data_IF_685266727561
#
_entry.id   IF_685266727561
#
_cell.length_a   1.000
_cell.length_b   1.000
_cell.length_c   1.000
_cell.angle_alpha   90.00
_cell.angle_beta   90.00
_cell.angle_gamma   90.00
#
_symmetry.space_group_name_H-M   'P 1'
#
loop_
_entity.id
_entity.type
_entity.pdbx_description
1 polymer ?
#
# COMPACT_ATOMS: atom_id res chain seq x y z
N UNK A 1 17.95 5.07 -23.84
CA UNK A 1 17.67 4.16 -25.56
C UNK A 1 18.86 3.62 -26.21
N UNK A 2 20.03 4.59 -26.70
CA UNK A 2 21.25 4.05 -26.98
C UNK A 2 22.07 2.43 -26.17
N UNK A 3 21.86 2.62 -24.91
CA UNK A 3 22.31 1.82 -23.91
C UNK A 3 21.48 0.55 -24.17
N UNK A 4 20.61 0.50 -24.25
CA UNK A 4 19.54 -0.98 -24.87
C UNK A 4 19.72 -1.12 -25.95
N UNK A 5 19.70 -0.63 -26.97
CA UNK A 5 19.95 -0.68 -28.64
C UNK A 5 21.25 -1.65 -28.26
N UNK A 6 22.43 -1.09 -27.43
CA UNK A 6 24.07 -2.00 -27.45
C UNK A 6 23.55 -2.68 -26.92
N UNK A 7 22.99 -3.01 -25.41
CA UNK A 7 22.84 -4.44 -24.82
C UNK A 7 21.50 -4.04 -23.63
N UNK A 8 20.59 -4.51 -24.18
CA UNK A 8 19.30 -4.58 -23.20
C UNK A 8 19.32 -5.25 -21.87
N UNK A 9 20.54 -6.02 -21.62
CA UNK A 9 20.61 -7.29 -20.75
C UNK A 9 21.02 -6.55 -19.17
N UNK A 10 21.58 -5.20 -19.75
CA UNK A 10 22.66 -4.46 -18.33
C UNK A 10 21.52 -4.06 -17.62
N UNK A 11 20.05 -3.84 -17.89
CA UNK A 11 19.20 -3.11 -17.25
C UNK A 11 18.29 -4.20 -15.96
N UNK A 12 18.83 -5.55 -16.61
CA UNK A 12 18.37 -6.55 -15.51
C UNK A 12 19.01 -6.74 -14.14
N UNK A 13 19.78 -5.66 -13.88
CA UNK A 13 20.95 -5.37 -12.44
C UNK A 13 20.01 -4.45 -11.97
N UNK A 14 19.28 -3.80 -12.21
CA UNK A 14 18.68 -2.18 -11.67
C UNK A 14 17.79 -3.20 -10.36
N UNK A 15 17.19 -4.22 -10.54
CA UNK A 15 16.21 -4.72 -9.02
C UNK A 15 17.48 -4.68 -7.76
N UNK A 16 18.66 -5.05 -8.10
CA UNK A 16 19.80 -5.19 -6.97
C UNK A 16 19.85 -3.75 -6.46
N UNK A 17 19.84 -2.98 -7.16
CA UNK A 17 19.61 -1.44 -6.70
C UNK A 17 18.61 -1.04 -5.81
N UNK A 18 17.96 -1.21 -6.04
CA UNK A 18 16.74 -1.28 -4.79
C UNK A 18 16.49 -2.45 -3.86
N UNK A 19 17.35 -3.58 -3.72
CA UNK A 19 17.40 -4.77 -2.61
C UNK A 19 15.91 -5.77 -3.17
N UNK A 20 16.30 -5.81 -4.32
CA UNK A 20 14.81 -6.94 -4.62
C UNK A 20 15.61 -7.52 -5.71
N UNK A 21 15.40 -9.33 -5.64
CA UNK A 21 16.16 -9.74 -6.72
C UNK A 21 14.68 -10.37 -7.52
N UNK A 22 15.25 -10.30 -8.96
CA UNK A 22 14.52 -10.87 -10.00
C UNK A 22 14.05 -11.86 -10.36
N UNK A 23 15.15 -13.11 -9.86
CA UNK A 23 14.46 -14.06 -9.07
C UNK A 23 13.47 -14.80 -7.89
N UNK A 24 13.26 -14.00 -7.63
CA UNK A 24 12.45 -14.29 -6.15
C UNK A 24 10.85 -13.68 -6.60
N UNK A 25 10.41 -13.52 -8.23
CA UNK A 25 9.13 -13.44 -8.52
C UNK A 25 8.53 -12.50 -8.11
N UNK A 26 9.36 -11.31 -7.29
CA UNK A 26 8.24 -10.26 -6.70
C UNK A 26 7.81 -9.54 -7.54
N UNK A 27 6.59 -8.74 -7.04
CA UNK A 27 4.98 -8.21 -7.85
C UNK A 27 5.87 -6.57 -7.25
N UNK A 28 5.33 -5.64 -7.72
CA UNK A 28 5.39 -4.47 -7.70
C UNK A 28 3.90 -3.62 -8.43
N UNK A 29 3.22 -2.69 -7.81
CA UNK A 29 2.40 -1.88 -7.78
C UNK A 29 2.66 -0.46 -8.91
N UNK A 30 1.79 -0.78 -10.03
CA UNK A 30 2.61 1.19 -10.54
C UNK A 30 1.38 1.64 -9.88
N UNK A 31 1.62 2.81 -10.35
CA UNK A 31 0.67 3.92 -9.71
C UNK A 31 -0.46 4.31 -9.61
N UNK A 32 -1.14 3.22 -11.21
CA UNK A 32 -2.48 2.73 -11.31
C UNK A 32 -3.17 1.85 -10.29
N UNK A 33 -2.51 1.09 -9.60
CA UNK A 33 -2.90 -0.22 -9.12
C UNK A 33 -2.56 -1.44 -9.74
N UNK A 34 -2.59 -1.42 -10.93
CA UNK A 34 -1.84 -2.90 -11.77
C UNK A 34 -0.83 -3.18 -11.08
N UNK A 35 -0.95 -4.45 -10.77
CA UNK A 35 0.20 -5.84 -10.16
C UNK A 35 1.04 -6.01 -11.42
N UNK A 36 2.38 -5.88 -11.54
CA UNK A 36 3.28 -6.31 -12.26
C UNK A 36 4.63 -7.65 -12.02
N UNK A 37 5.29 -7.88 -12.27
CA UNK A 37 6.35 -8.53 -11.88
C UNK A 37 7.37 -7.60 -12.04
N UNK A 38 8.24 -7.47 -11.13
CA UNK A 38 10.06 -6.61 -11.49
C UNK A 38 10.31 -6.55 -12.17
N UNK A 39 10.65 -8.16 -13.21
CA UNK A 39 11.04 -8.37 -14.26
C UNK A 39 10.34 -7.89 -15.74
N UNK A 40 9.17 -7.43 -15.80
CA UNK A 40 8.42 -7.22 -16.70
C UNK A 40 8.56 -5.27 -17.08
N UNK A 41 8.88 -5.01 -16.05
CA UNK A 41 9.41 -3.17 -16.45
C UNK A 41 11.31 -3.46 -17.34
N UNK A 42 11.92 -4.49 -17.39
CA UNK A 42 13.32 -4.74 -18.24
C UNK A 42 13.02 -5.51 -20.05
N UNK A 43 11.39 -5.21 -19.98
CA UNK A 43 11.32 -5.93 -21.26
C UNK A 43 11.40 -4.77 -22.52
N UNK A 44 11.09 -3.54 -22.02
CA UNK A 44 11.21 -2.17 -22.72
C UNK A 44 12.09 -1.14 -22.48
N UNK A 45 12.13 0.10 -23.11
CA UNK A 45 13.19 0.95 -23.06
C UNK A 45 12.36 1.53 -22.00
N UNK A 46 10.81 1.55 -22.04
CA UNK A 46 10.29 2.66 -22.22
C UNK A 46 9.74 2.23 -20.33
N UNK A 47 9.60 0.98 -20.48
CA UNK A 47 9.48 0.42 -18.97
C UNK A 47 10.52 0.59 -18.56
N UNK A 48 11.51 0.53 -18.82
CA UNK A 48 13.08 0.67 -17.68
C UNK A 48 12.93 2.23 -17.42
N UNK A 49 12.69 3.06 -18.13
CA UNK A 49 12.75 4.32 -17.77
C UNK A 49 11.61 4.80 -16.48
N UNK A 50 9.99 3.73 -16.51
CA UNK A 50 9.41 3.77 -15.16
C UNK A 50 9.62 3.75 -14.66
N UNK A 51 10.39 2.14 -14.48
CA UNK A 51 11.20 1.86 -13.01
C UNK A 51 11.88 2.83 -12.48
N UNK A 52 12.43 3.09 -13.20
CA UNK A 52 13.93 4.49 -12.67
C UNK A 52 13.22 5.34 -11.96
N UNK A 53 12.43 5.97 -12.70
CA UNK A 53 11.51 7.30 -12.56
C UNK A 53 10.55 6.59 -10.89
N UNK A 54 9.40 5.71 -10.88
CA UNK A 54 8.95 5.42 -9.81
C UNK A 54 9.67 4.70 -8.44
N UNK A 55 10.91 3.86 -8.84
CA UNK A 55 11.87 3.78 -7.89
C UNK A 55 12.65 4.89 -7.19
N UNK A 56 13.02 5.89 -7.75
CA UNK A 56 13.69 6.68 -7.59
C UNK A 56 15.02 7.04 -8.06
N UNK A 57 15.63 5.69 -8.90
CA UNK A 57 16.88 5.79 -9.20
C UNK A 57 17.67 6.51 -9.98
N UNK A 58 16.45 7.41 -11.19
CA UNK A 58 17.08 8.29 -11.90
C UNK A 58 17.62 9.76 -11.08
N UNK A 59 17.21 9.90 -9.61
CA UNK A 59 17.86 11.13 -8.89
C UNK A 59 19.07 10.23 -8.25
N UNK A 60 19.13 8.95 -8.22
CA UNK A 60 20.54 8.14 -7.60
C UNK A 60 21.48 8.50 -8.70
N UNK A 61 21.39 8.30 -9.81
CA UNK A 61 22.23 8.32 -10.94
C UNK A 61 22.70 9.71 -11.33
N UNK A 62 21.84 10.52 -11.22
CA UNK A 62 22.09 12.08 -10.79
C UNK A 62 22.98 12.24 -9.84
N UNK A 63 23.53 11.98 -8.82
CA UNK A 63 23.42 12.41 -7.72
C UNK A 63 24.95 12.41 -8.04
N UNK A 64 26.00 13.24 -8.31
CA UNK A 64 27.35 13.40 -8.44
C UNK A 64 28.13 12.89 -6.95
N UNK A 65 27.23 12.73 -5.71
CA UNK A 65 28.23 12.36 -4.64
C UNK A 65 28.15 10.91 -4.76
N UNK A 66 27.60 9.97 -5.19
CA UNK A 66 27.36 8.61 -5.13
C UNK A 66 28.74 8.77 -6.46
N UNK A 67 29.43 8.03 -6.12
CA UNK A 67 30.90 7.46 -6.65
C UNK A 67 30.82 5.82 -6.87
N UNK A 68 30.08 5.03 -6.33
CA UNK A 68 30.52 3.59 -6.35
C UNK A 68 29.20 3.12 -5.59
N UNK A 69 28.35 2.73 -7.20
CA UNK A 69 27.10 1.79 -6.81
C UNK A 69 27.36 0.58 -5.85
N UNK A 70 28.18 -0.24 -5.64
CA UNK A 70 28.24 -0.94 -4.78
C UNK A 70 28.62 -0.59 -3.38
N UNK A 71 29.31 0.48 -2.88
CA UNK A 71 29.11 1.09 -1.72
C UNK A 71 27.66 1.63 -1.28
N UNK A 72 26.73 2.10 -2.55
CA UNK A 72 25.19 2.53 -2.33
C UNK A 72 24.20 1.13 -2.18
N UNK A 73 24.67 0.17 -2.93
CA UNK A 73 23.62 -1.07 -2.43
C UNK A 73 23.99 -1.92 -1.09
N UNK A 74 25.54 -2.01 -0.93
CA UNK A 74 25.57 -1.67 0.30
C UNK A 74 25.22 -1.13 1.83
N UNK A 75 24.74 0.08 1.58
CA UNK A 75 24.15 0.75 1.88
C UNK A 75 22.50 0.69 2.25
N UNK A 76 22.02 0.61 1.34
CA UNK A 76 20.85 0.04 0.91
C UNK A 76 20.11 -1.03 1.45
N UNK A 77 21.63 -2.21 1.82
CA UNK A 77 21.07 -3.74 2.27
C UNK A 77 21.11 -3.15 3.72
N UNK A 78 21.83 -2.46 4.12
CA UNK A 78 22.51 -2.32 5.53
C UNK A 78 21.28 -1.01 5.88
N UNK A 79 20.82 -0.46 5.84
CA UNK A 79 20.08 0.31 6.15
C UNK A 79 19.17 0.43 5.79
N UNK A 80 18.16 -0.77 5.55
CA UNK A 80 17.38 -1.17 5.13
C UNK A 80 16.55 -1.53 6.48
N UNK A 81 16.44 -1.48 7.98
CA UNK A 81 16.42 -1.87 8.99
C UNK A 81 14.86 -2.05 8.50
N UNK A 82 14.32 -3.88 9.45
CA UNK A 82 13.00 -4.41 9.30
C UNK A 82 11.99 -3.19 9.43
N UNK A 83 12.17 -2.23 10.52
CA UNK A 83 10.82 -1.27 10.47
C UNK A 83 10.79 -0.55 9.71
N UNK A 84 12.16 0.11 8.75
CA UNK A 84 12.15 1.32 7.68
C UNK A 84 11.35 0.42 6.34
N UNK A 85 11.36 -1.05 6.28
CA UNK A 85 11.05 -1.74 5.47
C UNK A 85 9.62 -2.00 5.61
N UNK A 86 8.93 -2.23 6.90
CA UNK A 86 7.78 -1.96 7.24
C UNK A 86 6.84 -1.14 7.42
N UNK A 87 7.61 0.28 7.75
CA UNK A 87 6.88 1.84 6.97
C UNK A 87 6.82 2.11 5.69
N UNK A 88 8.07 2.20 4.99
CA UNK A 88 7.88 1.84 3.45
C UNK A 88 6.46 1.11 3.03
N UNK A 89 5.93 0.17 3.30
CA UNK A 89 4.84 -0.73 2.95
C UNK A 89 3.81 -0.31 3.25
N UNK A 90 3.68 0.29 4.64
CA UNK A 90 2.46 1.26 4.68
C UNK A 90 2.43 2.64 3.94
N UNK A 91 3.29 3.07 3.93
CA UNK A 91 3.27 4.70 3.02
C UNK A 91 2.98 4.26 1.53
N UNK A 92 3.06 3.49 0.83
CA UNK A 92 2.72 2.89 -0.46
C UNK A 92 1.53 2.33 -0.78
N UNK A 93 1.12 1.55 0.36
CA UNK A 93 -0.58 1.17 0.05
C UNK A 93 -1.55 2.31 0.40
N UNK A 94 -1.23 3.82 1.52
CA UNK A 94 -1.96 4.73 1.40
C UNK A 94 -1.17 5.51 0.44
N UNK A 95 -0.44 5.91 -0.27
CA UNK A 95 0.10 6.41 -1.75
C UNK A 95 -0.62 6.03 -3.03
N UNK A 96 -0.62 4.27 -2.89
CA UNK A 96 -1.96 3.68 -3.93
C UNK A 96 -3.12 4.06 -3.85
N UNK A 97 -3.79 3.84 -2.75
CA UNK A 97 -5.42 3.88 -2.23
C UNK A 97 -5.73 5.76 -2.65
N UNK A 98 -4.46 6.82 -2.28
CA UNK A 98 -4.90 8.36 -2.13
C UNK A 98 -4.79 8.48 -4.40
N UNK A 99 -4.14 7.46 -4.82
CA UNK A 99 -3.94 8.20 -5.62
C UNK A 99 -5.33 7.35 -6.49
N UNK A 100 -5.53 6.46 -6.57
CA UNK A 100 -7.25 5.50 -6.69
C UNK A 100 -7.91 6.42 -6.70
N UNK A 101 -8.39 7.11 -5.36
CA UNK A 101 -9.27 7.63 -5.36
C UNK A 101 -9.53 8.82 -5.74
N UNK A 102 -8.36 10.17 -5.94
CA UNK A 102 -8.01 11.08 -6.86
C UNK A 102 -8.34 10.91 -8.71
N UNK A 103 -7.71 9.38 -8.66
CA UNK A 103 -7.91 9.16 -10.23
C UNK A 103 -9.52 9.28 -10.71
N UNK A 104 -10.28 8.54 -9.34
CA UNK A 104 -11.81 8.32 -9.64
C UNK A 104 -12.69 9.73 -9.45
N UNK A 105 -11.71 10.99 -8.63
CA UNK A 105 -12.49 12.03 -8.60
C UNK A 105 -12.89 12.06 -7.19
N UNK A 106 -12.93 11.25 -6.67
CA UNK A 106 -12.95 11.24 -4.84
C UNK A 106 -12.67 12.07 -4.07
N UNK A 107 -13.14 12.80 -3.28
CA UNK A 107 -12.61 13.61 -2.15
C UNK A 107 -12.43 12.74 -0.85
N UNK A 108 -11.28 13.15 -0.25
CA UNK A 108 -10.74 12.33 0.95
C UNK A 108 -10.19 13.36 1.53
N UNK A 109 -10.08 13.24 3.06
CA UNK A 109 -9.35 13.53 4.12
C UNK A 109 -8.14 12.34 4.71
N UNK A 110 -7.27 12.39 4.61
CA UNK A 110 -5.99 11.52 5.40
C UNK A 110 -5.50 12.12 6.62
N UNK A 111 -5.34 10.77 7.47
CA UNK A 111 -4.58 10.78 8.92
C UNK A 111 -5.81 11.88 9.94
N UNK A 112 -7.17 11.45 10.09
CA UNK A 112 -8.14 11.88 10.59
C UNK A 112 -8.12 11.69 11.61
N UNK A 113 -8.25 12.06 12.87
CA UNK A 113 -8.20 11.62 14.66
C UNK A 113 -9.89 11.14 14.55
N UNK A 114 -9.86 9.95 15.35
CA UNK A 114 -11.89 9.53 15.73
C UNK A 114 -12.67 10.78 16.55
N UNK A 115 -11.60 11.58 17.17
CA UNK A 115 -12.47 13.20 17.66
C UNK A 115 -12.86 13.98 16.94
N UNK A 116 -12.76 14.14 15.66
CA UNK A 116 -13.44 14.93 14.81
C UNK A 116 -15.05 14.23 14.59
N UNK A 117 -14.99 13.02 15.18
CA UNK A 117 -16.46 12.29 14.86
C UNK A 117 -17.06 12.49 16.38
N UNK A 118 -17.67 13.07 17.08
CA UNK A 118 -18.65 12.66 18.65
C UNK A 118 -19.10 11.65 18.24
N UNK A 119 -20.08 11.01 17.79
CA UNK A 119 -20.45 9.69 17.75
C UNK A 119 -19.76 8.74 17.72
N UNK A 120 -18.41 8.60 17.26
CA UNK A 120 -17.87 7.72 16.89
C UNK A 120 -16.98 7.58 18.10
N UNK A 121 -16.09 8.73 18.63
CA UNK A 121 -16.03 8.94 19.88
C UNK A 121 -16.68 8.57 21.37
N UNK A 122 -18.10 8.02 20.73
CA UNK A 122 -19.16 7.82 21.52
C UNK A 122 -19.13 6.56 21.91
N UNK A 123 -19.12 6.05 20.62
CA UNK A 123 -19.13 4.41 19.87
C UNK A 123 -17.71 3.55 20.64
N UNK A 124 -16.53 4.35 20.47
CA UNK A 124 -14.93 3.65 20.81
C UNK A 124 -14.74 4.11 21.99
N UNK A 125 -14.91 4.93 22.63
CA UNK A 125 -14.64 5.32 24.30
C UNK A 125 -13.17 6.05 24.28
N UNK A 126 -12.27 5.80 24.95
CA UNK A 126 -11.16 6.50 24.95
C UNK A 126 -10.19 5.74 24.17
N UNK A 127 -10.57 5.03 23.23
CA UNK A 127 -9.44 4.64 21.88
C UNK A 127 -9.00 5.58 21.12
N UNK A 128 -7.89 5.89 21.58
CA UNK A 128 -6.84 7.25 20.91
C UNK A 128 -6.75 6.45 19.20
N UNK A 129 -8.09 6.66 18.16
CA UNK A 129 -7.80 6.27 16.78
C UNK A 129 -7.63 7.28 15.93
N UNK A 130 -6.69 7.16 14.89
CA UNK A 130 -6.26 7.59 13.67
C UNK A 130 -6.73 7.00 12.16
N UNK A 131 -8.08 6.93 11.18
CA UNK A 131 -8.20 6.59 10.22
C UNK A 131 -7.26 7.18 9.26
N UNK A 132 -6.84 6.22 8.56
CA UNK A 132 -5.65 6.45 7.09
C UNK A 132 -6.29 7.87 5.92
N UNK A 133 -7.72 7.14 5.94
CA UNK A 133 -8.73 7.77 5.13
C UNK A 133 -10.30 8.25 5.65
N UNK A 134 -10.24 9.60 5.13
CA UNK A 134 -12.04 9.61 5.77
C UNK A 134 -12.70 10.44 4.50
N UNK A 135 -13.58 9.39 3.84
CA UNK A 135 -14.50 10.24 2.36
C UNK A 135 -15.83 10.60 3.22
N UNK A 136 -16.69 11.78 2.64
CA UNK A 136 -17.43 12.39 3.44
C UNK A 136 -18.48 12.61 2.06
N UNK A 137 -19.58 11.36 2.24
CA UNK A 137 -20.70 11.38 1.06
C UNK A 137 -21.73 12.19 1.69
N UNK A 138 -22.88 12.12 1.02
CA UNK A 138 -24.28 13.25 1.13
C UNK A 138 -24.76 11.86 2.54
N UNK A 139 -24.95 10.63 2.14
CA UNK A 139 -25.87 9.29 2.62
C UNK A 139 -24.54 8.98 3.62
N UNK A 140 -23.22 9.05 3.89
CA UNK A 140 -22.47 8.21 4.84
C UNK A 140 -20.95 9.05 4.53
N UNK A 141 -20.36 8.91 6.12
CA UNK A 141 -18.63 9.18 6.30
C UNK A 141 -18.25 7.72 6.30
N UNK A 142 -16.95 7.19 5.72
CA UNK A 142 -16.26 6.40 5.55
C UNK A 142 -15.27 6.52 6.07
N UNK A 143 -14.94 5.64 7.15
CA UNK A 143 -13.77 5.80 8.20
C UNK A 143 -12.74 4.51 7.64
N UNK A 144 -11.30 4.98 6.82
CA UNK A 144 -10.53 3.87 6.07
C UNK A 144 -9.68 3.62 6.56
N UNK A 145 -9.57 2.38 6.69
CA UNK A 145 -7.46 1.80 7.48
C UNK A 145 -7.38 1.11 6.05
N UNK A 146 -5.48 1.35 5.21
CA UNK A 146 -5.15 0.81 4.52
C UNK A 146 -3.81 -0.10 4.72
N UNK A 147 -3.87 -1.29 4.38
CA UNK A 147 -2.78 -1.81 4.59
C UNK A 147 -2.08 -2.89 4.00
N UNK A 148 -0.72 -3.26 3.89
CA UNK A 148 -0.35 -4.16 2.83
C UNK A 148 0.99 -4.69 3.85
N UNK A 149 0.68 -6.44 3.57
CA UNK A 149 1.45 -7.60 4.07
C UNK A 149 2.51 -8.17 3.28
N UNK A 150 3.82 -8.23 3.06
CA UNK A 150 4.62 -8.30 2.15
C UNK A 150 5.16 -10.03 3.05
N UNK A 151 4.95 -9.83 3.94
CA UNK A 151 5.39 -11.36 4.89
C UNK A 151 4.09 -11.77 5.74
N UNK A 152 4.42 -13.13 6.43
CA UNK A 152 3.28 -12.95 7.59
C UNK A 152 3.80 -12.97 9.05
N UNK A 153 2.95 -13.06 9.84
CA UNK A 153 3.27 -12.88 11.40
C UNK A 153 1.99 -12.56 12.36
N UNK A 154 2.26 -12.48 13.11
CA UNK A 154 1.87 -12.33 14.49
C UNK A 154 0.57 -10.98 14.18
N UNK A 155 1.51 -9.75 13.72
CA UNK A 155 0.50 -8.54 13.39
C UNK A 155 -0.69 -8.44 12.33
N UNK A 156 -0.32 -9.41 11.62
CA UNK A 156 -1.87 -9.96 10.47
C UNK A 156 -3.31 -10.36 11.75
N UNK A 157 -2.86 -11.30 12.13
CA UNK A 157 -4.04 -11.94 13.32
C UNK A 157 -4.44 -10.98 14.37
N UNK A 158 -3.12 -9.73 14.76
CA UNK A 158 -3.73 -8.87 15.42
C UNK A 158 -4.57 -7.39 15.13
N UNK A 159 -3.93 -7.19 13.73
CA UNK A 159 -4.91 -6.55 12.81
C UNK A 159 -6.52 -7.01 12.39
N UNK A 160 -6.46 -8.20 12.10
CA UNK A 160 -8.07 -8.86 11.74
C UNK A 160 -9.11 -9.23 12.87
N UNK A 161 -8.16 -9.26 13.93
CA UNK A 161 -8.86 -8.95 15.17
C UNK A 161 -9.43 -7.90 15.92
N UNK A 162 -8.95 -7.05 15.95
CA UNK A 162 -8.42 -5.37 16.48
C UNK A 162 -9.92 -4.93 15.09
N UNK A 163 -9.49 -5.16 14.39
CA UNK A 163 -10.58 -4.59 13.28
C UNK A 163 -11.94 -4.98 13.19
N UNK A 164 -12.10 -6.74 13.70
CA UNK A 164 -13.14 -7.41 13.82
C UNK A 164 -13.99 -6.85 15.05
N UNK A 165 -13.25 -6.18 15.97
CA UNK A 165 -14.02 -5.64 17.45
C UNK A 165 -14.17 -4.14 17.14
N UNK A 166 -13.43 -3.60 16.07
CA UNK A 166 -13.70 -1.72 15.54
C UNK A 166 -14.87 -1.72 15.00
N UNK A 167 -14.82 -2.35 13.68
CA UNK A 167 -15.84 -2.76 12.65
C UNK A 167 -17.15 -2.10 13.20
N UNK A 168 -18.01 -3.25 13.70
CA UNK A 168 -18.82 -3.50 14.36
C UNK A 168 -19.46 -2.37 15.06
N UNK A 169 -18.48 -1.46 16.34
CA UNK A 169 -19.14 -0.49 16.66
C UNK A 169 -19.08 0.80 15.83
N UNK A 170 -18.00 1.12 14.97
CA UNK A 170 -18.47 2.02 13.97
C UNK A 170 -19.70 2.19 13.14
N UNK A 171 -20.39 0.93 12.57
CA UNK A 171 -21.41 0.22 11.79
C UNK A 171 -22.68 0.76 12.55
N UNK A 172 -22.47 0.09 13.81
CA UNK A 172 -23.62 0.69 14.56
C UNK A 172 -24.04 2.02 14.45
N UNK A 173 -23.46 3.06 14.16
CA UNK A 173 -23.66 4.12 13.75
C UNK A 173 -24.08 4.56 12.41
N UNK A 174 -25.33 5.05 12.01
CA UNK A 174 -25.72 4.46 10.71
C UNK A 174 -25.05 5.77 9.70
N UNK A 175 -24.98 6.27 10.25
CA UNK A 175 -24.16 7.81 9.38
C UNK A 175 -22.71 7.11 8.83
N UNK A 176 -21.96 6.34 9.44
CA UNK A 176 -20.59 5.93 9.60
C UNK A 176 -20.71 4.35 8.75
N UNK A 177 -19.45 4.60 8.26
CA UNK A 177 -19.34 2.96 7.87
C UNK A 177 -17.74 2.73 7.64
N UNK A 178 -17.15 1.79 8.79
CA UNK A 178 -16.06 0.92 8.35
C UNK A 178 -15.36 0.50 7.13
N UNK A 179 -14.15 0.98 6.52
CA UNK A 179 -13.81 -0.04 5.13
C UNK A 179 -12.09 0.08 5.34
N UNK A 180 -11.82 -1.43 5.37
CA UNK A 180 -10.80 -2.02 5.28
C UNK A 180 -9.62 -2.17 3.80
N UNK A 181 -8.91 -1.62 3.37
CA UNK A 181 -8.51 -1.81 2.58
C UNK A 181 -7.23 -2.78 2.70
N UNK A 182 -7.00 -3.82 2.26
CA UNK A 182 -5.81 -4.78 3.08
C UNK A 182 -5.44 -5.61 1.26
N UNK A 183 -3.62 -5.29 1.06
CA UNK A 183 -3.32 -6.46 0.46
C UNK A 183 -2.10 -6.76 0.70
N UNK A 184 -1.60 -8.15 -0.29
CA UNK A 184 -0.58 -8.68 0.45
C UNK A 184 -0.57 -10.37 0.49
N UNK A 185 0.95 -10.61 -0.16
CA UNK A 185 1.05 -12.44 0.24
C UNK A 185 1.20 -12.89 1.11
N UNK A 186 1.12 -12.09 2.36
CA UNK A 186 1.55 -11.64 3.87
C UNK A 186 0.04 -12.40 4.02
N UNK A 187 -0.96 -12.12 3.82
CA UNK A 187 -2.05 -13.15 4.01
C UNK A 187 -2.57 -14.27 4.00
N UNK A 188 -1.78 -14.64 2.81
CA UNK A 188 -1.67 -16.39 2.58
C UNK A 188 -1.51 -17.34 3.83
N UNK A 189 -0.13 -16.87 4.53
CA UNK A 189 -0.10 -17.61 6.16
C UNK A 189 -1.27 -17.78 7.14
N UNK A 190 -2.18 -16.22 6.84
CA UNK A 190 -3.13 -15.99 8.15
C UNK A 190 -4.40 -15.91 7.41
N UNK A 191 -4.64 -16.65 6.42
CA UNK A 191 -5.98 -16.39 5.44
C UNK A 191 -7.19 -17.05 6.63
N UNK A 192 -7.13 -17.80 7.55
CA UNK A 192 -7.98 -18.14 8.18
C UNK A 192 -8.82 -16.70 8.95
N UNK A 193 -7.56 -15.90 9.24
CA UNK A 193 -8.05 -14.84 10.09
C UNK A 193 -8.49 -13.88 9.10
N UNK A 194 -8.19 -13.31 7.80
CA UNK A 194 -8.81 -12.64 7.07
C UNK A 194 -10.49 -13.13 6.68
N UNK A 195 -10.34 -14.49 6.84
CA UNK A 195 -11.96 -14.88 6.48
C UNK A 195 -12.71 -14.78 7.47
N UNK A 196 -12.14 -15.09 9.37
CA UNK A 196 -12.82 -15.25 10.29
C UNK A 196 -13.32 -13.36 10.10
N UNK A 197 -12.61 -12.31 10.04
CA UNK A 197 -12.36 -10.81 9.72
C UNK A 197 -13.91 -10.54 8.81
N UNK A 198 -14.01 -11.13 7.40
CA UNK A 198 -15.19 -10.87 6.87
C UNK A 198 -16.40 -11.03 7.34
N UNK A 199 -17.01 -11.96 8.36
CA UNK A 199 -18.20 -12.21 8.96
C UNK A 199 -18.40 -11.00 10.03
N UNK A 200 -17.62 -10.04 10.30
CA UNK A 200 -17.16 -8.73 11.08
C UNK A 200 -17.66 -7.46 10.76
N UNK A 201 -16.52 -7.39 9.20
CA UNK A 201 -16.55 -6.37 8.39
C UNK A 201 -16.90 -6.64 7.16
N UNK A 202 -18.18 -5.97 7.07
CA UNK A 202 -18.75 -6.19 5.46
C UNK A 202 -17.67 -5.46 4.34
N UNK A 203 -17.05 -4.17 4.33
CA UNK A 203 -16.48 -3.94 3.71
C UNK A 203 -15.02 -3.98 3.55
N UNK A 204 -14.32 -5.27 3.45
CA UNK A 204 -13.15 -5.22 2.96
C UNK A 204 -12.67 -5.46 1.75
N UNK A 205 -11.85 -4.77 1.33
CA UNK A 205 -11.24 -4.39 -0.34
C UNK A 205 -10.00 -4.83 -0.37
N UNK A 206 -9.74 -5.32 -1.47
CA UNK A 206 -8.22 -5.36 -1.57
C UNK A 206 -7.85 -4.70 -3.37
N UNK A 207 -6.80 -3.99 -3.42
CA UNK A 207 -6.48 -3.68 -4.85
C UNK A 207 -6.42 -3.96 -5.87
N UNK A 208 -7.34 -5.22 -6.37
CA UNK A 208 -7.85 -5.69 -7.42
C UNK A 208 -9.41 -5.52 -7.29
N UNK A 209 -10.05 -5.18 -6.37
CA UNK A 209 -11.59 -4.86 -6.36
C UNK A 209 -11.80 -3.66 -5.41
N UNK A 210 -11.09 -2.86 -5.33
CA UNK A 210 -11.60 -1.68 -4.71
C UNK A 210 -12.24 -0.77 -5.50
N UNK A 211 -12.35 -0.58 -6.88
CA UNK A 211 -13.28 -0.60 -7.87
C UNK A 211 -15.13 -0.44 -7.23
N UNK A 212 -14.88 -2.11 -6.98
CA UNK A 212 -16.28 -1.66 -6.33
C UNK A 212 -16.78 -0.83 -4.85
N UNK A 213 -15.69 -0.51 -4.44
CA UNK A 213 -16.09 0.46 -3.27
C UNK A 213 -16.20 1.38 -3.82
N UNK A 214 -15.19 2.15 -4.68
CA UNK A 214 -15.50 3.17 -5.76
C UNK A 214 -16.71 3.65 -6.55
N UNK A 215 -17.21 2.60 -7.41
CA UNK A 215 -18.77 2.25 -7.53
C UNK A 215 -19.91 3.12 -6.78
N UNK A 216 -20.11 1.90 -5.06
CA UNK A 216 -20.42 2.11 -4.67
C UNK A 216 -20.67 3.83 -3.71
N UNK A 217 -19.67 4.12 -3.86
CA UNK A 217 -19.61 5.68 -3.18
C UNK A 217 -20.00 6.83 -3.90
N UNK A 218 -19.79 6.73 -5.10
CA UNK A 218 -20.32 7.32 -6.73
C UNK A 218 -22.03 7.92 -6.55
#
# INVERSE_FOLDING_TARGET
KRLWDENPKVFSVLDVLIAVRTKDRKKAIDAYGNIHLVSDYFKSPEQVTEFLNETGLTKVFQNKQIKNLVDYVFGVEVGLDSNARKNRGGHIMEGLVANILTLNGIDFEQEVYYTEFPEIVKALGADNKRFDFVIRTPQKTYLIEANFYTGGGSKLNEVARSYSELAPKINAVSSFEFVWITDGIGWESARNKLEEAFAHIPSVYNLTNINTFIDKIK
#
